data_IF_890326912769
#
_entry.id   IF_890326912769
#
_cell.length_a   1.000
_cell.length_b   1.000
_cell.length_c   1.000
_cell.angle_alpha   90.00
_cell.angle_beta   90.00
_cell.angle_gamma   90.00
#
_symmetry.space_group_name_H-M   'P 1'
#
loop_
_entity.id
_entity.type
_entity.pdbx_description
1 polymer ?
#
# COMPACT_ATOMS: atom_id res chain seq x y z
N UNK A 1 2.48 -37.11 16.02
CA UNK A 1 1.43 -35.48 15.31
C UNK A 1 2.60 -35.05 14.47
N UNK A 2 2.15 -35.46 13.18
CA UNK A 2 3.31 -34.55 11.96
C UNK A 2 2.30 -33.12 11.68
N UNK A 3 3.03 -32.35 12.29
CA UNK A 3 2.58 -30.64 11.96
C UNK A 3 2.55 -30.06 10.50
N UNK A 4 1.55 -30.80 9.85
CA UNK A 4 1.49 -30.14 8.24
C UNK A 4 2.03 -28.89 8.41
N UNK A 5 3.14 -28.08 7.99
CA UNK A 5 3.59 -27.32 7.30
C UNK A 5 2.55 -26.95 5.94
N UNK A 6 1.59 -25.97 6.41
CA UNK A 6 0.79 -26.05 5.24
C UNK A 6 1.79 -24.64 4.48
N UNK A 7 2.43 -25.05 3.41
CA UNK A 7 3.10 -24.39 2.33
C UNK A 7 2.18 -23.43 2.25
N UNK A 8 2.17 -22.37 2.69
CA UNK A 8 1.83 -20.70 1.87
C UNK A 8 2.61 -20.82 0.72
N UNK A 9 1.58 -21.62 -0.30
CA UNK A 9 2.37 -21.12 -1.70
C UNK A 9 1.35 -19.66 -2.24
N UNK A 10 2.62 -18.80 -2.16
CA UNK A 10 2.40 -17.18 -2.52
C UNK A 10 2.15 -16.94 -4.12
N UNK A 11 1.45 -17.51 -4.79
CA UNK A 11 1.02 -17.04 -5.97
C UNK A 11 0.55 -15.86 -5.98
N UNK A 12 1.52 -14.74 -6.61
CA UNK A 12 1.15 -13.89 -7.24
C UNK A 12 0.37 -14.25 -8.35
N UNK A 13 -0.85 -13.23 -8.35
CA UNK A 13 -1.67 -13.00 -9.16
C UNK A 13 -1.54 -12.60 -10.29
N UNK A 14 -1.89 -13.48 -11.39
CA UNK A 14 -1.46 -13.38 -13.44
C UNK A 14 -1.88 -11.59 -13.94
N UNK A 15 -0.96 -10.76 -13.87
CA UNK A 15 -1.31 -9.94 -14.96
C UNK A 15 -2.12 -9.51 -15.89
N UNK A 16 -3.32 -8.94 -15.60
CA UNK A 16 -4.43 -9.22 -16.99
C UNK A 16 -3.91 -8.49 -17.70
N UNK A 17 -5.01 -9.04 -19.26
CA UNK A 17 -4.53 -8.26 -20.18
C UNK A 17 -5.17 -6.78 -19.78
N UNK A 18 -4.49 -6.08 -21.22
CA UNK A 18 -5.00 -4.42 -21.17
C UNK A 18 -6.13 -4.27 -21.83
N UNK A 19 -6.66 -5.08 -22.49
CA UNK A 19 -8.37 -5.49 -23.15
C UNK A 19 -8.80 -6.05 -22.18
N UNK A 20 -8.78 -6.58 -21.44
CA UNK A 20 -9.88 -7.11 -20.41
C UNK A 20 -9.44 -5.54 -18.76
N UNK A 21 -9.02 -4.82 -18.86
CA UNK A 21 -8.61 -3.45 -17.93
C UNK A 21 -9.05 -2.89 -18.07
N UNK A 22 -9.22 -2.37 -19.93
CA UNK A 22 -9.83 -1.02 -19.98
C UNK A 22 -10.98 -0.99 -21.11
N UNK A 23 -11.39 -2.22 -21.69
CA UNK A 23 -11.58 -2.24 -23.01
C UNK A 23 -13.01 -3.25 -23.40
N UNK A 24 -12.89 -4.59 -22.46
CA UNK A 24 -13.50 -5.57 -22.65
C UNK A 24 -15.25 -5.36 -22.32
N UNK A 25 -15.36 -4.76 -21.09
CA UNK A 25 -16.83 -4.92 -21.27
C UNK A 25 -17.20 -3.49 -20.54
N UNK A 26 -17.15 -2.31 -20.64
CA UNK A 26 -17.87 -1.22 -20.75
C UNK A 26 -19.03 -1.59 -20.25
N UNK A 27 -19.52 -2.43 -19.46
CA UNK A 27 -20.76 -2.14 -18.34
C UNK A 27 -20.03 -0.93 -17.26
N UNK A 28 -20.13 -0.20 -17.21
CA UNK A 28 -20.15 0.57 -16.38
C UNK A 28 -21.38 0.95 -15.87
N UNK A 29 -21.88 0.77 -14.48
CA UNK A 29 -23.25 1.16 -13.68
C UNK A 29 -22.43 2.23 -12.84
N UNK A 30 -23.87 2.45 -12.08
CA UNK A 30 -23.40 3.87 -11.60
C UNK A 30 -22.59 3.03 -9.98
N UNK A 31 -21.79 3.53 -9.02
CA UNK A 31 -20.94 3.41 -8.30
C UNK A 31 -21.96 2.94 -7.32
N UNK A 32 -21.87 1.85 -7.11
CA UNK A 32 -21.52 0.97 -5.77
C UNK A 32 -20.40 0.69 -4.54
N UNK A 33 -20.55 1.09 -4.14
CA UNK A 33 -19.30 1.60 -2.47
C UNK A 33 -19.64 -0.37 -1.97
N UNK A 34 -18.73 -0.99 -1.72
CA UNK A 34 -18.75 -2.55 -0.95
C UNK A 34 -18.00 -3.01 -1.47
N UNK A 35 -18.59 -5.12 -1.51
CA UNK A 35 -18.23 -6.20 -2.12
C UNK A 35 -17.56 -6.30 -3.51
N UNK A 36 -18.31 -4.92 -4.16
CA UNK A 36 -17.70 -5.00 -5.71
C UNK A 36 -15.96 -4.28 -5.76
N UNK A 37 -16.09 -3.44 -5.02
CA UNK A 37 -14.88 -2.72 -4.91
C UNK A 37 -13.55 -3.78 -4.67
N UNK A 38 -14.19 -4.61 -3.11
CA UNK A 38 -13.10 -5.55 -2.70
C UNK A 38 -12.53 -6.59 -3.82
N UNK A 39 -13.82 -7.31 -4.83
CA UNK A 39 -13.95 -8.00 -5.78
C UNK A 39 -12.47 -7.87 -7.27
N UNK A 40 -13.15 -6.26 -7.25
CA UNK A 40 -12.10 -6.02 -8.34
C UNK A 40 -10.74 -5.17 -7.99
N UNK A 41 -10.50 -5.06 -6.32
CA UNK A 41 -9.02 -5.00 -6.17
C UNK A 41 -8.47 -6.10 -6.13
N UNK A 42 -9.13 -7.09 -5.82
CA UNK A 42 -8.09 -8.84 -5.72
C UNK A 42 -8.09 -9.35 -6.93
N UNK A 43 -8.94 -9.26 -8.05
CA UNK A 43 -8.97 -9.66 -9.20
C UNK A 43 -7.69 -9.14 -10.20
N UNK A 44 -7.62 -7.52 -9.95
CA UNK A 44 -6.50 -6.81 -11.01
C UNK A 44 -5.29 -6.34 -9.97
N UNK A 45 -5.28 -6.96 -8.96
CA UNK A 45 -4.13 -6.81 -8.38
C UNK A 45 -3.37 -6.56 -8.61
N UNK A 46 -2.46 -6.97 -9.55
CA UNK A 46 -1.45 -6.73 -10.85
C UNK A 46 -1.35 -5.14 -11.63
N UNK A 47 -1.95 -5.14 -12.25
CA UNK A 47 -2.25 -4.21 -12.75
C UNK A 47 -2.65 -2.99 -12.23
N UNK A 48 -3.33 -2.74 -11.06
CA UNK A 48 -2.79 -2.03 -9.78
C UNK A 48 -1.97 -1.33 -9.21
N UNK A 49 -1.48 -2.75 -9.13
CA UNK A 49 0.20 -2.22 -9.06
C UNK A 49 1.11 -1.02 -10.08
N UNK A 50 0.62 -2.05 -11.27
CA UNK A 50 1.41 -1.37 -12.70
C UNK A 50 0.92 0.32 -12.82
N UNK A 51 -0.51 0.76 -12.28
CA UNK A 51 -1.07 2.14 -12.47
C UNK A 51 -0.13 2.61 -11.27
N UNK A 52 -0.04 2.13 -10.21
CA UNK A 52 0.77 3.07 -9.20
C UNK A 52 1.91 3.25 -9.72
N UNK A 53 2.96 2.08 -10.50
CA UNK A 53 4.10 2.41 -10.90
C UNK A 53 3.94 2.93 -11.91
N UNK A 54 3.47 3.30 -13.00
CA UNK A 54 3.14 4.41 -13.83
C UNK A 54 2.87 5.72 -13.67
N UNK A 55 2.00 5.91 -12.66
CA UNK A 55 1.79 7.07 -11.81
C UNK A 55 2.98 8.09 -11.26
N UNK A 56 3.55 7.14 -10.55
CA UNK A 56 4.99 7.23 -9.94
C UNK A 56 6.23 7.75 -10.81
N UNK A 57 6.04 6.77 -12.10
CA UNK A 57 7.20 7.92 -12.86
C UNK A 57 6.70 8.52 -14.04
N UNK A 58 5.58 9.05 -13.96
CA UNK A 58 5.23 10.30 -14.69
C UNK A 58 5.45 11.45 -13.41
N UNK A 59 5.08 11.58 -12.47
CA UNK A 59 5.78 12.24 -11.41
C UNK A 59 6.94 12.76 -11.51
N UNK A 60 7.75 11.50 -11.30
CA UNK A 60 9.53 11.16 -11.45
C UNK A 60 10.27 11.99 -12.28
N UNK A 61 9.21 11.95 -13.31
CA UNK A 61 10.06 12.47 -14.95
C UNK A 61 9.79 14.16 -14.72
N UNK A 62 8.07 14.79 -14.18
CA UNK A 62 8.04 15.82 -14.13
C UNK A 62 8.83 16.72 -13.17
N UNK A 63 9.04 16.02 -11.45
CA UNK A 63 9.80 16.48 -10.69
C UNK A 63 11.17 15.91 -10.35
N UNK A 64 11.72 15.26 -10.60
CA UNK A 64 13.14 14.20 -10.01
C UNK A 64 13.20 14.43 -9.09
N UNK A 65 13.49 15.88 -8.71
CA UNK A 65 14.49 16.38 -7.74
C UNK A 65 13.56 15.79 -6.49
N UNK A 66 12.30 16.71 -6.45
CA UNK A 66 11.27 16.73 -5.53
C UNK A 66 11.06 15.04 -5.06
N UNK A 67 11.20 14.16 -6.14
CA UNK A 67 10.61 12.55 -5.87
C UNK A 67 11.40 12.55 -4.90
N UNK A 68 13.02 12.17 -5.73
CA UNK A 68 13.71 11.48 -4.76
C UNK A 68 14.28 12.12 -3.61
N UNK A 69 14.27 13.88 -3.26
CA UNK A 69 14.35 14.14 -2.17
C UNK A 69 12.99 14.00 -1.01
N UNK A 70 12.27 13.57 -0.94
CA UNK A 70 11.18 13.50 -0.05
C UNK A 70 11.00 11.70 0.08
N UNK A 71 11.44 10.87 -1.13
CA UNK A 71 11.67 9.72 -0.37
C UNK A 71 12.96 9.44 0.46
N UNK A 72 13.98 9.91 0.27
CA UNK A 72 15.34 10.45 1.15
C UNK A 72 15.01 11.07 2.42
N UNK A 73 14.10 11.82 2.71
CA UNK A 73 13.28 12.44 3.59
C UNK A 73 12.83 11.79 4.86
N UNK A 74 11.78 11.19 3.83
CA UNK A 74 11.19 10.22 4.65
C UNK A 74 11.70 9.31 5.19
N UNK A 75 12.69 8.26 4.06
CA UNK A 75 13.11 6.73 4.53
C UNK A 75 14.33 6.93 5.79
N UNK A 76 15.31 8.48 6.18
CA UNK A 76 15.91 8.87 6.59
C UNK A 76 14.85 9.22 8.09
N UNK A 77 13.99 9.76 7.95
CA UNK A 77 13.44 10.64 8.87
C UNK A 77 12.85 8.96 9.73
N UNK A 78 12.30 8.26 9.24
CA UNK A 78 11.70 6.87 9.48
C UNK A 78 13.08 5.65 10.37
N UNK A 79 14.04 5.97 9.47
CA UNK A 79 14.82 5.05 10.03
C UNK A 79 15.67 5.64 11.07
N UNK A 80 15.67 7.12 11.25
CA UNK A 80 16.40 7.98 12.39
C UNK A 80 15.46 7.69 13.62
N UNK A 81 14.28 7.18 13.56
CA UNK A 81 13.25 6.91 14.61
C UNK A 81 13.04 5.90 14.77
N UNK A 82 12.93 4.61 13.94
CA UNK A 82 13.65 3.22 14.05
C UNK A 82 14.50 2.81 15.16
N UNK A 83 15.92 3.27 14.41
CA UNK A 83 17.06 3.37 15.55
C UNK A 83 16.86 3.44 16.93
N UNK A 84 16.48 5.21 16.84
CA UNK A 84 16.53 5.65 18.29
C UNK A 84 15.18 4.89 18.94
N UNK A 85 14.39 4.61 18.62
CA UNK A 85 13.26 3.37 19.41
C UNK A 85 13.98 2.44 20.09
N UNK A 86 14.76 1.98 18.94
CA UNK A 86 15.35 0.97 19.10
C UNK A 86 16.11 0.83 20.37
N UNK A 87 17.37 1.79 20.34
CA UNK A 87 18.24 2.00 21.57
C UNK A 87 17.70 2.93 22.33
N UNK A 88 16.02 3.01 22.58
CA UNK A 88 15.64 3.23 24.16
C UNK A 88 14.77 1.93 24.88
N UNK A 89 14.92 0.93 23.56
CA UNK A 89 13.65 -0.54 23.83
C UNK A 89 14.91 -1.56 24.25
N UNK A 90 16.27 -1.33 24.08
CA UNK A 90 17.39 -2.52 24.21
C UNK A 90 17.26 -3.14 26.20
N UNK A 91 17.24 -2.74 26.70
CA UNK A 91 16.60 -2.35 28.33
C UNK A 91 15.51 -2.21 28.64
N UNK A 92 14.61 -3.28 28.97
CA UNK A 92 12.92 -2.57 28.82
C UNK A 92 12.88 -2.41 30.09
N UNK A 93 13.73 -3.24 31.34
CA UNK A 93 13.69 -3.19 32.77
C UNK A 93 14.41 -1.77 32.83
N UNK A 94 15.47 -1.73 32.46
CA UNK A 94 16.33 -0.33 33.16
C UNK A 94 15.81 0.65 32.58
N UNK A 95 15.89 2.14 33.33
CA UNK A 95 15.36 3.07 32.70
C UNK A 95 16.41 3.84 32.10
N UNK A 96 16.16 4.35 30.78
CA UNK A 96 16.99 5.39 30.04
C UNK A 96 17.65 5.75 30.53
N UNK A 97 19.03 6.19 30.10
CA UNK A 97 19.68 6.79 31.13
C UNK A 97 19.53 8.00 30.43
N UNK A 98 18.97 9.95 31.00
CA UNK A 98 18.63 10.98 31.12
C UNK A 98 19.27 11.33 29.72
N UNK A 99 20.96 10.75 28.89
CA UNK A 99 21.36 11.58 27.70
C UNK A 99 20.60 10.40 26.49
N UNK A 100 20.10 9.08 27.04
CA UNK A 100 19.47 8.85 25.57
C UNK A 100 17.93 9.43 25.62
N UNK A 101 17.64 9.43 26.62
CA UNK A 101 16.62 10.74 26.57
C UNK A 101 16.11 11.43 25.35
N UNK A 102 17.27 12.67 26.25
CA UNK A 102 17.61 14.01 25.65
C UNK A 102 17.88 13.64 23.90
N UNK A 103 18.66 12.48 23.58
CA UNK A 103 19.01 12.34 21.88
C UNK A 103 17.68 11.74 21.31
N UNK A 104 16.93 10.72 21.87
CA UNK A 104 15.38 10.48 21.35
C UNK A 104 14.68 11.73 21.11
N UNK A 105 14.71 12.28 22.08
CA UNK A 105 13.74 13.81 21.73
C UNK A 105 14.46 15.23 20.69
N UNK A 106 15.88 14.92 20.71
CA UNK A 106 16.90 15.82 19.42
C UNK A 106 16.29 14.91 18.22
N UNK A 107 16.48 13.45 18.01
CA UNK A 107 16.14 12.79 16.58
C UNK A 107 14.78 13.41 16.36
N UNK A 108 13.54 13.16 17.14
CA UNK A 108 12.15 13.60 17.25
C UNK A 108 12.29 14.95 16.11
N UNK A 109 13.15 16.06 17.13
CA UNK A 109 12.85 17.54 16.69
C UNK A 109 13.47 17.36 15.43
N UNK A 110 14.53 16.84 15.26
CA UNK A 110 15.74 17.02 14.12
C UNK A 110 14.67 16.61 12.78
N UNK A 111 13.94 15.33 12.94
CA UNK A 111 13.32 14.76 11.78
C UNK A 111 11.66 15.45 11.69
N UNK A 112 11.38 15.80 12.36
CA UNK A 112 10.14 16.46 12.43
C UNK A 112 10.69 17.84 11.40
N UNK A 113 11.97 19.06 11.81
CA UNK A 113 11.79 19.75 11.44
C UNK A 113 12.28 19.67 9.75
N UNK A 114 13.34 18.46 9.66
CA UNK A 114 13.44 18.13 8.05
C UNK A 114 12.34 17.87 7.49
N UNK A 115 10.97 17.55 7.88
CA UNK A 115 9.44 17.20 7.07
C UNK A 115 9.00 18.45 6.81
N UNK A 116 8.82 19.17 7.70
CA UNK A 116 8.15 20.67 7.46
C UNK A 116 9.24 21.48 6.43
N UNK A 117 10.50 21.60 6.81
CA UNK A 117 11.54 21.74 5.65
C UNK A 117 10.86 21.47 4.45
N UNK A 118 10.94 20.73 4.21
CA UNK A 118 11.42 19.82 3.13
C UNK A 118 9.56 19.95 2.32
N UNK A 119 8.01 20.56 3.23
CA UNK A 119 6.59 19.54 3.21
C UNK A 119 6.82 19.74 1.78
N UNK A 120 6.88 20.84 0.76
CA UNK A 120 6.56 21.41 -0.57
C UNK A 120 6.73 19.85 -1.60
N UNK A 121 7.86 18.89 -1.30
CA UNK A 121 8.37 18.10 -1.48
C UNK A 121 7.86 16.95 -1.58
N UNK A 122 7.61 16.44 -0.29
CA UNK A 122 6.64 15.86 0.94
C UNK A 122 4.88 15.80 0.21
N UNK A 123 4.39 16.56 -0.13
CA UNK A 123 3.25 16.93 -0.65
C UNK A 123 3.27 16.70 -1.99
N UNK A 124 4.27 16.66 -2.77
CA UNK A 124 4.04 15.91 -4.30
C UNK A 124 4.12 14.31 -4.15
N UNK A 125 4.44 14.07 -3.24
CA UNK A 125 5.02 12.34 -2.74
C UNK A 125 3.57 11.94 -2.70
N UNK A 126 3.30 12.39 -1.78
CA UNK A 126 1.53 12.27 -1.18
C UNK A 126 0.59 12.68 -1.93
N UNK A 127 0.93 13.28 -3.14
CA UNK A 127 -0.30 13.85 -4.10
C UNK A 127 -0.01 12.74 -5.22
N UNK A 128 0.83 11.97 -5.81
CA UNK A 128 1.45 10.83 -6.34
C UNK A 128 0.25 9.81 -5.89
N UNK A 129 0.28 9.75 -4.68
CA UNK A 129 -0.10 8.23 -4.15
C UNK A 129 -1.53 7.99 -3.84
N UNK A 130 -1.82 9.42 -3.17
CA UNK A 130 -3.45 9.69 -3.63
C UNK A 130 -4.16 9.99 -4.71
N UNK A 131 -3.24 10.10 -5.95
CA UNK A 131 -3.68 10.37 -7.56
C UNK A 131 -4.10 8.67 -8.06
N UNK A 132 -2.67 7.87 -7.60
CA UNK A 132 -2.61 6.44 -7.63
C UNK A 132 -3.95 5.90 -6.97
N UNK A 133 -4.05 6.08 -5.98
CA UNK A 133 -5.08 5.23 -4.64
C UNK A 133 -6.47 5.57 -5.07
N UNK A 134 -6.72 6.78 -5.84
CA UNK A 134 -8.17 7.19 -6.70
C UNK A 134 -8.23 6.98 -7.62
N UNK A 135 -7.41 6.87 -8.21
CA UNK A 135 -7.45 6.26 -10.05
C UNK A 135 -7.88 4.76 -9.56
N UNK A 136 -7.04 3.95 -8.76
CA UNK A 136 -7.50 2.73 -8.88
C UNK A 136 -9.14 2.43 -8.08
N UNK A 137 -8.99 3.17 -6.98
CA UNK A 137 -10.53 3.34 -6.61
C UNK A 137 -11.76 3.61 -7.58
N UNK A 138 -11.53 4.83 -8.40
CA UNK A 138 -12.35 4.99 -9.53
C UNK A 138 -12.56 3.81 -10.64
N UNK A 139 -11.76 3.09 -10.88
CA UNK A 139 -11.46 1.96 -11.63
C UNK A 139 -12.09 0.81 -10.91
N UNK A 140 -12.16 0.83 -9.52
CA UNK A 140 -12.87 -0.68 -8.97
C UNK A 140 -14.38 -0.29 -8.93
N UNK A 141 -14.35 0.91 -8.50
CA UNK A 141 -15.87 1.48 -8.26
C UNK A 141 -16.76 1.00 -9.07
N UNK A 142 -16.16 1.44 -11.03
CA UNK A 142 -16.87 1.81 -11.65
C UNK A 142 -16.73 0.25 -12.44
N UNK A 143 -16.48 -0.66 -12.29
CA UNK A 143 -15.75 -1.77 -13.47
C UNK A 143 -16.76 -3.05 -12.61
N UNK A 144 -18.03 -3.80 -13.24
CA UNK A 144 -18.92 -4.30 -13.22
C UNK A 144 -18.32 -5.66 -12.23
N UNK A 145 -19.12 -6.78 -11.82
CA UNK A 145 -18.81 -7.73 -10.90
C UNK A 145 -18.58 -8.72 -12.19
N UNK A 146 -17.65 -9.35 -12.83
CA UNK A 146 -17.37 -10.61 -14.05
C UNK A 146 -17.71 -11.55 -13.32
N UNK A 147 -18.33 -12.35 -13.92
CA UNK A 147 -19.07 -13.88 -13.75
C UNK A 147 -17.70 -14.49 -13.51
N UNK A 148 -16.84 -14.19 -14.38
CA UNK A 148 -15.33 -15.27 -14.08
C UNK A 148 -14.98 -14.44 -12.63
N UNK A 149 -14.93 -13.49 -12.07
CA UNK A 149 -14.55 -13.10 -10.48
C UNK A 149 -15.28 -14.20 -9.46
N UNK A 150 -17.12 -14.38 -9.62
CA UNK A 150 -17.22 -15.29 -9.07
C UNK A 150 -16.98 -16.74 -8.95
N UNK A 151 -16.06 -17.21 -10.47
CA UNK A 151 -15.27 -18.78 -10.64
C UNK A 151 -13.84 -18.53 -10.05
N UNK A 152 -13.39 -17.45 -10.44
CA UNK A 152 -12.13 -17.57 -9.75
C UNK A 152 -12.55 -17.41 -8.07
N UNK A 153 -13.23 -16.96 -7.47
CA UNK A 153 -13.40 -16.88 -5.72
C UNK A 153 -13.45 -17.97 -5.63
N UNK A 154 -14.55 -18.99 -6.23
CA UNK A 154 -14.45 -20.00 -5.45
C UNK A 154 -13.55 -21.15 -6.08
N UNK A 155 -12.53 -21.28 -6.93
CA UNK A 155 -11.44 -21.96 -7.01
C UNK A 155 -9.96 -21.31 -6.26
N UNK A 156 -10.41 -20.78 -5.11
CA UNK A 156 -8.61 -20.60 -4.27
C UNK A 156 -8.12 -19.18 -4.52
N UNK A 157 -8.35 -18.31 -4.10
CA UNK A 157 -7.52 -17.00 -4.09
C UNK A 157 -7.30 -16.67 -2.90
N UNK A 158 -7.02 -17.73 -1.94
CA UNK A 158 -6.90 -17.25 -0.62
C UNK A 158 -5.40 -16.68 -0.13
N UNK A 159 -4.65 -16.81 -1.22
CA UNK A 159 -2.95 -16.83 -0.75
C UNK A 159 -2.23 -16.04 -1.74
N UNK A 160 -3.29 -14.78 -2.34
CA UNK A 160 -2.72 -13.32 -2.43
C UNK A 160 -2.15 -12.74 -1.20
N UNK A 161 -1.59 -11.47 -1.12
CA UNK A 161 -1.21 -11.12 -0.13
C UNK A 161 -2.42 -9.77 -0.49
N UNK A 162 -2.94 -9.38 -1.00
CA UNK A 162 -4.13 -8.28 -1.31
C UNK A 162 -5.44 -9.56 -0.48
N UNK A 163 -5.13 -10.88 -0.31
CA UNK A 163 -6.47 -11.84 0.01
C UNK A 163 -6.25 -11.84 1.26
N UNK A 164 -4.80 -11.87 1.98
CA UNK A 164 -4.53 -12.13 3.23
C UNK A 164 -4.70 -10.48 3.85
N UNK A 165 -4.70 -8.99 3.13
CA UNK A 165 -5.44 -8.23 3.92
C UNK A 165 -6.46 -8.00 3.93
N UNK A 166 -7.63 -8.63 2.95
CA UNK A 166 -9.15 -7.94 3.08
C UNK A 166 -9.29 -9.17 3.83
N UNK A 167 -8.88 -10.08 4.45
CA UNK A 167 -8.96 -11.35 5.36
C UNK A 167 -8.83 -10.86 6.36
N UNK A 168 -7.62 -10.16 7.21
CA UNK A 168 -7.33 -9.34 7.77
C UNK A 168 -8.13 -8.13 8.27
N UNK A 169 -9.02 -7.79 7.42
CA UNK A 169 -9.96 -6.63 7.55
C UNK A 169 -11.38 -6.79 7.53
N UNK A 170 -11.66 -8.33 7.89
CA UNK A 170 -12.95 -8.74 8.14
C UNK A 170 -13.83 -8.47 7.02
N UNK A 171 -14.19 -8.18 6.00
CA UNK A 171 -15.21 -7.83 5.24
C UNK A 171 -15.64 -8.79 4.49
N UNK A 172 -15.63 -10.05 5.30
CA UNK A 172 -16.52 -11.11 4.41
C UNK A 172 -17.20 -11.89 5.13
N UNK A 173 -18.03 -11.12 6.74
CA UNK A 173 -18.86 -12.05 7.06
C UNK A 173 -19.82 -11.20 7.67
N UNK A 174 -20.19 -10.34 6.89
CA UNK A 174 -22.03 -10.39 6.96
C UNK A 174 -22.88 -10.77 5.93
N UNK A 175 -22.76 -11.87 5.90
CA UNK A 175 -24.18 -12.38 5.51
C UNK A 175 -25.54 -12.22 6.62
#
# INVERSE_FOLDING_TARGET
MKKSIMSCEYRISPLRSIDDFFLSSARFEKPRFGSRIVSNLHYYQTNYFLVILVVFIIFGIISPQKMLLSLAVIAMSVLAMVYASGCMSERPRIPPNTYQTYLYFAVIITSSYLVLHNFASISILLTSLLISISLILIHASMRLRNIKNKISDKMGTKNTPMGLILNAINIQNED
#
